data_IF_187513591872
#
_entry.id   IF_187513591872
#
_cell.length_a   1.000
_cell.length_b   1.000
_cell.length_c   1.000
_cell.angle_alpha   90.00
_cell.angle_beta   90.00
_cell.angle_gamma   90.00
#
_symmetry.space_group_name_H-M   'P 1'
#
loop_
_entity.id
_entity.type
_entity.pdbx_description
1 polymer ?
#
# COMPACT_ATOMS: atom_id res chain seq x y z
N UNK A 1 0.05 29.22 -23.20
CA UNK A 1 -0.07 29.72 -21.71
C UNK A 1 0.49 28.85 -21.23
N UNK A 2 1.83 28.88 -20.17
CA UNK A 2 2.41 28.27 -19.32
C UNK A 2 1.03 27.75 -18.15
N UNK A 3 1.42 26.49 -17.90
CA UNK A 3 -0.05 25.85 -16.81
C UNK A 3 0.01 26.50 -15.44
N UNK A 4 1.73 26.92 -14.87
CA UNK A 4 1.23 28.13 -13.95
C UNK A 4 0.42 29.21 -14.00
N UNK A 5 0.56 30.30 -15.59
CA UNK A 5 0.15 31.29 -15.90
C UNK A 5 -1.49 31.43 -15.87
N UNK A 6 -2.05 29.61 -16.48
CA UNK A 6 -3.20 29.32 -16.04
C UNK A 6 -3.78 29.11 -15.35
N UNK A 7 -3.42 28.41 -14.01
CA UNK A 7 -3.17 28.39 -12.95
C UNK A 7 -3.81 29.48 -11.93
N UNK A 8 -2.89 30.41 -11.88
CA UNK A 8 -2.69 32.05 -11.03
C UNK A 8 -4.21 31.95 -12.23
N UNK A 9 -4.53 32.26 -13.33
CA UNK A 9 -5.60 33.30 -13.79
C UNK A 9 -6.82 33.02 -13.68
N UNK A 10 -6.83 31.45 -13.09
CA UNK A 10 -7.93 30.53 -12.99
C UNK A 10 -8.83 31.13 -11.49
N UNK A 11 -7.71 30.86 -10.61
CA UNK A 11 -7.46 31.50 -9.28
C UNK A 11 -8.03 32.72 -8.84
N UNK A 12 -7.62 33.96 -10.00
CA UNK A 12 -7.84 35.25 -9.71
C UNK A 12 -9.37 35.69 -10.18
N UNK A 13 -9.74 34.65 -11.02
CA UNK A 13 -11.16 34.76 -11.67
C UNK A 13 -12.58 33.61 -10.38
N UNK A 14 -12.01 32.52 -10.02
CA UNK A 14 -12.37 32.25 -9.15
C UNK A 14 -12.84 32.88 -7.62
N UNK A 15 -11.81 33.94 -7.17
CA UNK A 15 -11.46 34.77 -6.20
C UNK A 15 -12.67 36.05 -6.38
N UNK A 16 -12.62 36.35 -7.89
CA UNK A 16 -13.87 37.66 -8.57
C UNK A 16 -14.68 36.78 -7.92
N UNK A 17 -15.13 35.71 -8.69
CA UNK A 17 -16.42 35.45 -9.13
C UNK A 17 -17.39 34.40 -7.85
N UNK A 18 -16.44 34.30 -6.40
CA UNK A 18 -17.14 33.35 -5.39
C UNK A 18 -16.37 33.92 -3.57
N UNK A 19 -15.75 34.99 -4.19
CA UNK A 19 -15.16 35.47 -2.68
C UNK A 19 -14.34 34.89 -2.23
N UNK A 20 -13.64 33.76 -2.75
CA UNK A 20 -13.07 32.68 -1.66
C UNK A 20 -11.67 32.61 -3.08
N UNK A 21 -10.97 32.34 -2.35
CA UNK A 21 -9.45 31.98 -2.79
C UNK A 21 -9.71 30.72 -3.40
N UNK A 22 -9.43 30.84 -4.68
CA UNK A 22 -9.15 29.28 -5.62
C UNK A 22 -7.82 28.69 -4.69
N UNK A 23 -7.73 27.01 -5.24
CA UNK A 23 -6.96 26.44 -5.33
C UNK A 23 -6.17 25.80 -6.00
N UNK A 24 -6.35 26.44 -7.50
CA UNK A 24 -5.72 25.63 -8.81
C UNK A 24 -4.02 25.65 -8.96
N UNK A 25 -3.45 24.55 -8.62
CA UNK A 25 -2.18 24.67 -9.06
C UNK A 25 -1.60 23.88 -10.44
N UNK A 26 -0.22 24.74 -11.12
CA UNK A 26 0.41 24.18 -12.33
C UNK A 26 -0.28 22.73 -12.38
N UNK A 27 -0.07 22.08 -11.33
CA UNK A 27 -0.08 20.34 -11.14
C UNK A 27 -1.27 19.98 -12.02
N UNK A 28 -2.65 20.98 -11.20
CA UNK A 28 -3.71 20.88 -11.33
C UNK A 28 -4.35 20.96 -13.05
N UNK A 29 -3.64 22.05 -13.36
CA UNK A 29 -3.81 22.09 -15.13
C UNK A 29 -3.42 20.41 -16.06
N UNK A 30 -2.30 20.74 -15.43
CA UNK A 30 -0.94 19.54 -16.02
C UNK A 30 -2.48 18.14 -15.87
N UNK A 31 -2.76 18.01 -15.04
CA UNK A 31 -3.25 16.43 -14.80
C UNK A 31 -4.44 16.78 -15.06
N UNK A 32 -5.65 17.82 -15.69
CA UNK A 32 -6.96 17.76 -16.83
C UNK A 32 -6.04 17.50 -18.02
N UNK A 33 -4.76 18.35 -18.45
CA UNK A 33 -4.66 18.15 -19.79
C UNK A 33 -4.04 16.79 -20.26
N UNK A 34 -3.55 15.90 -18.74
CA UNK A 34 -2.93 14.65 -19.30
C UNK A 34 -4.49 13.52 -19.01
N UNK A 35 -5.35 14.13 -18.79
CA UNK A 35 -6.56 13.14 -18.59
C UNK A 35 -6.44 12.47 -16.94
N UNK A 36 -5.67 12.83 -16.17
CA UNK A 36 -5.59 12.12 -15.04
C UNK A 36 -6.79 12.52 -14.16
N UNK A 37 -7.32 13.38 -13.77
CA UNK A 37 -8.67 13.43 -12.92
C UNK A 37 -9.63 13.56 -14.06
N UNK A 38 -10.86 13.18 -13.25
CA UNK A 38 -12.39 13.73 -14.02
C UNK A 38 -12.68 15.41 -13.47
N UNK A 39 -13.51 15.47 -14.99
CA UNK A 39 -13.89 17.07 -14.93
C UNK A 39 -13.78 18.08 -13.76
N UNK A 40 -13.48 19.43 -13.85
CA UNK A 40 -13.19 20.39 -12.79
C UNK A 40 -14.09 20.53 -12.32
N UNK A 41 -13.81 20.83 -10.89
CA UNK A 41 -15.21 21.40 -9.83
C UNK A 41 -16.31 22.54 -10.76
N UNK A 42 -17.25 22.49 -10.01
CA UNK A 42 -18.50 23.20 -10.51
C UNK A 42 -18.31 24.93 -10.94
N UNK A 43 -17.71 25.28 -9.63
CA UNK A 43 -16.50 26.88 -9.34
C UNK A 43 -16.00 26.75 -10.33
N UNK A 44 -14.80 25.93 -10.97
CA UNK A 44 -13.72 26.15 -11.62
C UNK A 44 -14.01 26.34 -12.89
N UNK A 45 -15.11 25.51 -13.32
CA UNK A 45 -15.31 25.55 -14.45
C UNK A 45 -15.96 26.46 -15.00
N UNK A 46 -16.29 27.71 -14.69
CA UNK A 46 -17.20 28.87 -15.41
C UNK A 46 -15.69 29.82 -15.21
N UNK A 47 -14.91 29.54 -14.61
CA UNK A 47 -13.37 30.50 -14.11
C UNK A 47 -12.41 30.03 -15.55
N UNK A 48 -12.37 28.66 -15.79
CA UNK A 48 -11.67 28.08 -16.75
C UNK A 48 -12.06 28.78 -18.39
N UNK A 49 -13.63 28.60 -18.38
CA UNK A 49 -14.28 28.96 -19.56
C UNK A 49 -14.32 30.59 -20.26
N UNK A 50 -14.11 31.64 -18.42
CA UNK A 50 -14.01 32.79 -18.93
C UNK A 50 -12.69 33.28 -19.31
N UNK A 51 -11.31 32.24 -18.67
CA UNK A 51 -9.90 32.52 -18.77
C UNK A 51 -9.09 31.98 -20.25
N UNK A 52 -10.15 31.18 -20.39
CA UNK A 52 -9.64 30.69 -21.85
C UNK A 52 -11.05 31.15 -23.07
N UNK A 53 -11.72 32.02 -22.47
CA UNK A 53 -12.50 32.50 -23.44
C UNK A 53 -13.15 31.60 -24.61
N UNK A 54 -14.05 30.21 -23.61
CA UNK A 54 -14.90 29.58 -24.25
C UNK A 54 -16.00 29.55 -23.75
N UNK A 55 -17.05 29.32 -24.63
CA UNK A 55 -18.19 29.64 -24.14
C UNK A 55 -18.85 28.50 -23.57
N UNK A 56 -18.74 27.26 -23.82
CA UNK A 56 -19.17 26.30 -23.06
C UNK A 56 -18.32 25.70 -22.16
N UNK A 57 -18.28 25.00 -21.07
CA UNK A 57 -17.25 23.97 -20.16
C UNK A 57 -17.02 22.82 -21.17
N UNK A 58 -18.24 22.17 -21.83
CA UNK A 58 -17.75 20.86 -22.61
C UNK A 58 -16.72 21.47 -23.90
N UNK A 59 -16.33 22.52 -24.52
CA UNK A 59 -15.60 23.17 -25.16
C UNK A 59 -14.40 23.07 -24.96
N UNK A 60 -13.78 22.84 -23.68
CA UNK A 60 -12.83 23.11 -22.57
C UNK A 60 -12.30 21.94 -22.95
N UNK A 61 -12.13 20.67 -23.72
CA UNK A 61 -11.49 19.63 -23.93
C UNK A 61 -11.41 19.06 -22.81
N UNK A 62 -11.67 19.30 -21.79
CA UNK A 62 -11.67 17.70 -20.81
C UNK A 62 -12.45 16.94 -21.07
N UNK A 63 -13.15 16.25 -20.82
CA UNK A 63 -13.75 14.80 -20.54
C UNK A 63 -14.65 14.25 -19.71
N UNK A 64 -15.89 14.58 -19.25
CA UNK A 64 -16.61 13.72 -18.08
C UNK A 64 -17.28 12.41 -18.22
N UNK A 65 -16.33 11.39 -17.98
CA UNK A 65 -16.28 10.36 -17.76
C UNK A 65 -17.78 10.69 -17.46
N UNK A 66 -19.00 10.25 -18.12
CA UNK A 66 -19.97 9.62 -18.86
C UNK A 66 -20.18 8.66 -18.94
N UNK A 67 -20.21 7.45 -18.90
CA UNK A 67 -20.35 6.36 -18.76
C UNK A 67 -21.02 6.03 -20.32
N UNK A 68 -20.78 6.97 -21.44
CA UNK A 68 -21.14 6.71 -22.83
C UNK A 68 -21.72 5.05 -23.28
N UNK A 69 -22.82 4.79 -22.71
CA UNK A 69 -22.71 3.30 -22.88
C UNK A 69 -23.09 3.23 -24.80
N UNK A 70 -22.34 2.66 -25.61
CA UNK A 70 -22.77 2.73 -26.84
C UNK A 70 -23.83 2.43 -26.91
N UNK A 71 -24.60 3.06 -27.74
CA UNK A 71 -26.03 2.29 -28.41
C UNK A 71 -25.58 1.49 -29.58
N UNK A 72 -25.45 0.09 -28.80
CA UNK A 72 -25.03 -1.13 -29.98
C UNK A 72 -24.16 -1.92 -29.53
N UNK A 73 -24.22 -2.30 -28.72
CA UNK A 73 -23.78 -3.43 -28.17
C UNK A 73 -24.57 -4.33 -27.44
N UNK A 74 -25.34 -5.31 -27.76
CA UNK A 74 -26.07 -6.14 -26.97
C UNK A 74 -25.24 -7.19 -26.95
N UNK A 75 -24.32 -7.18 -26.00
CA UNK A 75 -24.15 -8.92 -25.11
C UNK A 75 -23.74 -8.36 -23.78
N UNK A 76 -24.39 -9.01 -23.15
CA UNK A 76 -24.57 -8.96 -21.05
C UNK A 76 -23.53 -9.18 -20.54
N UNK A 77 -22.42 -8.42 -20.90
CA UNK A 77 -21.22 -8.40 -20.31
C UNK A 77 -21.70 -6.62 -19.13
N UNK A 78 -21.37 -6.85 -17.82
CA UNK A 78 -22.03 -6.09 -16.92
C UNK A 78 -20.20 -4.85 -17.02
N UNK A 79 -20.37 -3.70 -16.96
CA UNK A 79 -19.41 -2.60 -17.08
C UNK A 79 -18.32 -2.66 -16.25
N UNK A 80 -17.24 -2.12 -16.54
CA UNK A 80 -16.28 -1.97 -15.73
C UNK A 80 -16.28 -1.06 -14.73
N UNK A 81 -15.99 -1.60 -13.32
CA UNK A 81 -16.33 -0.69 -12.48
C UNK A 81 -14.55 -0.35 -11.52
N UNK A 82 -14.23 0.77 -10.71
CA UNK A 82 -13.04 1.10 -9.87
C UNK A 82 -13.42 0.52 -8.63
N UNK A 83 -12.64 -0.18 -8.05
CA UNK A 83 -12.58 -0.39 -6.71
C UNK A 83 -11.84 1.28 -6.14
N UNK A 84 -12.07 2.18 -6.03
CA UNK A 84 -12.21 3.13 -5.36
C UNK A 84 -13.08 3.55 -5.40
N UNK A 85 -14.17 3.28 -6.67
CA UNK A 85 -15.49 4.39 -7.06
C UNK A 85 -16.49 2.90 -6.16
N UNK A 86 -16.46 1.96 -5.97
CA UNK A 86 -17.94 0.81 -6.17
C UNK A 86 -18.57 1.57 -4.93
N UNK A 87 -19.83 1.43 -5.48
CA UNK A 87 -20.96 2.31 -4.46
C UNK A 87 -22.28 0.78 -4.78
N UNK A 88 -22.87 0.91 -3.00
CA UNK A 88 -24.03 -0.30 -3.33
C UNK A 88 -24.60 0.00 -4.81
N UNK A 89 -25.16 1.11 -5.02
CA UNK A 89 -26.15 1.69 -6.17
C UNK A 89 -25.55 1.00 -7.44
N UNK A 90 -24.09 0.96 -7.76
CA UNK A 90 -24.10 0.44 -9.26
C UNK A 90 -24.17 -1.00 -9.10
N UNK A 91 -24.68 -1.82 -7.77
CA UNK A 91 -24.85 -3.11 -7.56
C UNK A 91 -26.57 -3.05 -8.18
N UNK A 92 -27.38 -2.38 -8.12
CA UNK A 92 -28.99 -2.88 -8.10
C UNK A 92 -28.62 -3.77 -9.24
N UNK A 93 -28.12 -3.50 -10.34
CA UNK A 93 -28.27 -3.78 -12.34
C UNK A 93 -27.81 -5.22 -12.63
N UNK A 94 -26.39 -5.59 -11.48
CA UNK A 94 -25.70 -6.25 -12.04
C UNK A 94 -25.97 -7.68 -11.02
N UNK A 95 -26.99 -7.90 -10.46
CA UNK A 95 -26.95 -8.87 -9.56
C UNK A 95 -26.61 -10.69 -10.26
N UNK A 96 -26.06 -11.43 -10.22
CA UNK A 96 -25.68 -12.80 -10.11
C UNK A 96 -24.22 -13.00 -11.59
N UNK A 97 -24.14 -11.28 -11.89
CA UNK A 97 -23.08 -11.00 -13.30
C UNK A 97 -22.18 -10.80 -12.97
N UNK A 98 -21.22 -11.80 -14.19
CA UNK A 98 -19.56 -11.17 -13.80
C UNK A 98 -18.84 -10.04 -14.68
N UNK A 99 -18.59 -9.00 -13.81
CA UNK A 99 -18.21 -7.83 -14.42
C UNK A 99 -16.34 -7.94 -14.25
N UNK A 100 -16.09 -6.67 -14.72
CA UNK A 100 -14.96 -5.92 -14.33
C UNK A 100 -14.80 -5.15 -12.95
N UNK A 101 -13.52 -5.69 -12.50
CA UNK A 101 -13.43 -4.68 -11.51
C UNK A 101 -12.28 -3.76 -11.80
N UNK A 102 -11.52 -2.58 -11.61
CA UNK A 102 -10.21 -2.16 -11.83
C UNK A 102 -9.66 -1.92 -10.52
N UNK A 103 -8.61 -2.55 -9.92
CA UNK A 103 -7.67 -2.41 -9.23
C UNK A 103 -6.63 -1.25 -9.95
N UNK A 104 -6.75 -0.02 -9.14
CA UNK A 104 -5.86 1.39 -10.00
C UNK A 104 -4.81 1.12 -9.62
N UNK A 105 -3.62 1.73 -10.87
CA UNK A 105 -2.32 1.39 -10.63
C UNK A 105 -1.82 2.63 -9.12
N UNK A 106 -0.62 2.70 -9.13
CA UNK A 106 0.25 3.69 -8.43
C UNK A 106 1.30 4.19 -8.96
N UNK A 107 2.62 4.97 -8.20
CA UNK A 107 3.94 4.88 -8.84
C UNK A 107 4.77 3.61 -10.12
N UNK A 108 4.74 2.87 -8.93
CA UNK A 108 5.55 1.94 -9.66
C UNK A 108 4.31 0.32 -9.94
N UNK A 109 3.44 0.37 -9.63
CA UNK A 109 2.18 -0.43 -9.72
C UNK A 109 1.42 0.12 -11.25
N UNK A 110 1.45 -1.20 -11.84
CA UNK A 110 0.67 -0.73 -13.28
C UNK A 110 -1.28 -0.46 -13.37
N UNK A 111 -1.85 -1.09 -12.16
CA UNK A 111 -3.11 -1.26 -12.17
C UNK A 111 -3.21 -2.30 -12.62
N UNK A 112 -4.40 -3.19 -11.79
CA UNK A 112 -4.95 -4.66 -12.30
C UNK A 112 -6.58 -4.90 -12.35
N UNK A 113 -6.85 -5.29 -13.87
CA UNK A 113 -8.41 -5.50 -13.82
C UNK A 113 -8.78 -7.41 -13.20
N UNK A 114 -9.68 -7.35 -12.19
CA UNK A 114 -9.98 -8.35 -11.48
C UNK A 114 -11.80 -9.25 -12.25
N UNK A 115 -12.04 -10.00 -12.81
CA UNK A 115 -13.09 -10.41 -12.68
C UNK A 115 -14.08 -10.41 -11.54
N UNK A 116 -15.21 -9.85 -11.50
CA UNK A 116 -15.78 -9.52 -10.53
C UNK A 116 -17.30 -10.23 -10.52
N UNK A 117 -17.69 -11.48 -9.45
CA UNK A 117 -19.35 -11.98 -9.27
C UNK A 117 -19.77 -11.17 -8.08
N UNK A 118 -20.87 -10.48 -8.60
CA UNK A 118 -21.67 -9.26 -7.88
C UNK A 118 -22.71 -9.92 -7.29
N UNK A 119 -22.93 -9.89 -5.71
CA UNK A 119 -23.92 -10.75 -5.58
C UNK A 119 -24.55 -10.12 -3.94
N UNK A 120 -26.01 -9.60 -4.25
CA UNK A 120 -26.78 -9.28 -3.31
C UNK A 120 -26.53 -10.17 -1.52
N UNK A 121 -26.59 -9.47 -0.62
CA UNK A 121 -26.55 -9.70 0.46
C UNK A 121 -28.03 -10.34 1.38
N UNK A 122 -28.34 -11.69 1.32
CA UNK A 122 -29.16 -12.30 1.85
C UNK A 122 -28.70 -12.00 3.26
N UNK A 123 -29.89 -11.51 4.03
CA UNK A 123 -30.19 -11.18 5.76
C UNK A 123 -30.35 -12.92 6.00
N UNK A 124 -28.89 -13.13 6.56
CA UNK A 124 -29.15 -14.03 7.88
C UNK A 124 -28.01 -13.70 9.11
N UNK A 125 -29.07 -13.59 10.06
CA UNK A 125 -28.46 -12.78 11.47
C UNK A 125 -27.27 -12.12 11.64
N UNK A 126 -26.11 -12.91 11.61
CA UNK A 126 -24.89 -13.01 11.84
C UNK A 126 -23.49 -12.42 10.65
N UNK A 127 -23.94 -12.94 9.76
CA UNK A 127 -22.98 -13.49 8.43
C UNK A 127 -23.24 -12.83 7.05
N UNK A 128 -22.43 -11.41 6.66
CA UNK A 128 -22.37 -10.97 5.26
C UNK A 128 -22.62 -11.60 4.14
N UNK A 129 -23.49 -12.11 3.71
CA UNK A 129 -24.02 -12.93 2.73
C UNK A 129 -22.68 -14.69 2.44
N UNK A 130 -23.90 -15.34 3.10
CA UNK A 130 -23.64 -16.61 2.67
C UNK A 130 -23.78 -17.07 1.22
N UNK A 131 -23.04 -17.86 0.71
CA UNK A 131 -22.42 -18.76 -1.35
C UNK A 131 -22.85 -19.79 -0.50
N UNK A 132 -24.17 -20.45 -1.03
CA UNK A 132 -23.99 -21.83 -1.25
C UNK A 132 -23.92 -22.00 -2.60
N UNK A 133 -21.99 -23.21 -2.63
CA UNK A 133 -21.57 -23.54 -3.67
C UNK A 133 -22.65 -24.05 -4.69
N UNK A 134 -22.82 -23.69 -5.36
CA UNK A 134 -23.33 -24.37 -6.71
C UNK A 134 -21.98 -24.83 -8.10
N UNK A 135 -22.08 -25.24 -8.43
CA UNK A 135 -21.01 -26.21 -9.53
C UNK A 135 -20.93 -25.09 -10.95
N UNK A 136 -21.37 -24.00 -11.06
CA UNK A 136 -21.58 -23.06 -11.87
C UNK A 136 -20.50 -22.08 -10.89
N UNK A 137 -20.60 -21.27 -9.54
CA UNK A 137 -20.28 -20.52 -9.17
C UNK A 137 -18.99 -21.35 -8.62
N UNK A 138 -18.89 -22.30 -8.79
CA UNK A 138 -17.26 -22.84 -8.31
C UNK A 138 -16.44 -22.87 -9.62
N UNK A 139 -17.11 -23.18 -10.96
CA UNK A 139 -16.42 -22.87 -11.62
C UNK A 139 -16.15 -21.42 -12.35
N UNK A 140 -16.82 -20.42 -11.87
CA UNK A 140 -17.23 -18.76 -12.30
C UNK A 140 -15.37 -18.64 -11.43
N UNK A 141 -16.04 -18.60 -9.92
CA UNK A 141 -14.53 -18.50 -9.05
C UNK A 141 -13.51 -19.01 -8.67
N UNK A 142 -13.50 -20.09 -9.19
CA UNK A 142 -12.07 -21.24 -8.69
C UNK A 142 -11.43 -21.23 -10.20
N UNK A 143 -11.44 -20.35 -11.36
CA UNK A 143 -10.53 -20.01 -12.05
C UNK A 143 -9.07 -20.16 -12.02
N UNK A 144 -8.30 -20.72 -12.54
CA UNK A 144 -6.41 -20.40 -12.72
C UNK A 144 -6.28 -19.11 -13.26
N UNK A 145 -6.82 -18.81 -14.22
CA UNK A 145 -6.19 -18.26 -15.18
C UNK A 145 -6.26 -16.72 -14.85
N UNK A 146 -7.48 -16.19 -13.77
CA UNK A 146 -7.41 -14.88 -13.78
C UNK A 146 -7.76 -15.13 -12.02
N UNK A 147 -7.30 -13.86 -11.36
CA UNK A 147 -7.89 -13.18 -10.36
C UNK A 147 -9.52 -13.19 -10.03
N UNK A 148 -10.21 -13.90 -9.82
CA UNK A 148 -11.47 -13.46 -9.22
C UNK A 148 -11.93 -13.01 -8.19
N UNK A 149 -13.16 -12.02 -8.18
CA UNK A 149 -13.48 -11.78 -6.46
C UNK A 149 -14.98 -11.75 -6.43
N UNK A 150 -15.16 -11.68 -5.37
CA UNK A 150 -16.76 -11.73 -5.18
C UNK A 150 -16.45 -10.67 -4.50
N UNK A 151 -18.04 -9.47 -4.95
CA UNK A 151 -18.35 -8.14 -4.10
C UNK A 151 -19.73 -8.34 -4.10
N UNK A 152 -19.88 -7.89 -2.36
CA UNK A 152 -21.11 -8.44 -2.02
C UNK A 152 -22.02 -7.20 -1.44
N UNK A 153 -23.06 -6.61 -1.53
CA UNK A 153 -23.10 -5.54 -1.21
C UNK A 153 -25.04 -5.47 -0.24
N UNK A 154 -24.51 -5.16 0.91
CA UNK A 154 -25.72 -4.93 1.94
C UNK A 154 -26.47 -3.55 1.88
N UNK A 155 -27.59 -3.72 0.81
CA UNK A 155 -28.57 -2.58 1.04
C UNK A 155 -29.23 -2.22 2.53
N UNK A 156 -29.75 -2.84 2.93
CA UNK A 156 -30.86 -2.49 3.81
C UNK A 156 -30.38 -2.50 5.54
N UNK A 157 -28.83 -2.11 5.36
CA UNK A 157 -28.76 -2.10 7.07
C UNK A 157 -27.65 -0.53 7.03
N UNK A 158 -26.55 -0.65 5.82
CA UNK A 158 -25.49 0.28 6.40
C UNK A 158 -24.93 0.63 5.02
N UNK A 159 -25.54 -0.12 3.89
CA UNK A 159 -24.88 0.42 2.24
C UNK A 159 -23.49 0.34 1.98
N UNK A 160 -23.07 -0.89 2.56
CA UNK A 160 -21.88 -1.52 2.77
C UNK A 160 -21.26 -1.97 1.88
N UNK A 161 -20.12 -2.71 1.50
CA UNK A 161 -19.87 -3.41 0.42
C UNK A 161 -18.99 -4.48 0.79
N UNK A 162 -18.72 -5.40 0.28
CA UNK A 162 -17.79 -6.18 0.94
C UNK A 162 -17.18 -7.57 -0.27
N UNK A 163 -15.90 -7.75 0.08
CA UNK A 163 -15.13 -8.57 -0.78
C UNK A 163 -14.75 -9.41 -0.29
N UNK A 164 -14.44 -10.69 -1.17
CA UNK A 164 -13.75 -11.95 -0.57
C UNK A 164 -13.20 -12.11 -2.16
N UNK A 165 -11.90 -13.13 -1.96
CA UNK A 165 -11.26 -13.82 -3.20
C UNK A 165 -11.87 -14.98 -3.27
N UNK A 166 -12.16 -15.08 -4.70
CA UNK A 166 -12.91 -16.40 -4.97
C UNK A 166 -12.60 -17.58 -5.02
N UNK A 167 -11.04 -17.35 -5.13
CA UNK A 167 -10.80 -18.92 -4.68
C UNK A 167 -10.64 -19.49 -3.77
N UNK A 168 -10.32 -18.38 -2.81
CA UNK A 168 -10.49 -18.80 -1.28
C UNK A 168 -11.83 -19.74 -0.69
N UNK A 169 -12.67 -18.25 -1.42
CA UNK A 169 -14.18 -18.29 -0.83
C UNK A 169 -14.42 -20.22 -1.30
N UNK A 170 -14.26 -20.35 -2.51
CA UNK A 170 -14.62 -21.44 -3.17
C UNK A 170 -13.74 -22.57 -2.54
N UNK A 171 -12.54 -22.33 -2.30
CA UNK A 171 -11.83 -23.51 -1.45
C UNK A 171 -12.08 -23.51 -0.03
N UNK A 172 -12.56 -23.00 0.73
CA UNK A 172 -13.76 -23.17 1.83
C UNK A 172 -14.78 -23.61 1.98
N UNK A 173 -15.44 -23.19 0.46
CA UNK A 173 -16.71 -23.53 0.93
C UNK A 173 -16.36 -25.31 -0.10
N UNK A 174 -15.93 -25.66 -0.18
CA UNK A 174 -15.31 -27.26 -0.99
C UNK A 174 -14.78 -28.01 0.04
N UNK A 175 -14.06 -27.15 1.27
CA UNK A 175 -13.40 -28.18 1.94
C UNK A 175 -14.66 -28.45 3.06
N UNK A 176 -15.98 -27.43 3.72
CA UNK A 176 -16.82 -27.35 4.71
C UNK A 176 -18.02 -28.01 4.23
N UNK A 177 -17.93 -28.19 2.84
CA UNK A 177 -19.68 -28.57 2.02
C UNK A 177 -20.68 -27.98 2.45
N UNK A 178 -20.38 -26.65 2.79
CA UNK A 178 -21.34 -25.71 3.71
C UNK A 178 -21.46 -24.42 2.70
N UNK A 179 -22.63 -23.94 2.78
CA UNK A 179 -22.35 -22.43 2.10
C UNK A 179 -21.50 -21.56 3.17
N UNK A 180 -20.73 -20.80 2.28
CA UNK A 180 -19.60 -19.75 2.87
C UNK A 180 -20.14 -18.28 3.39
N UNK A 181 -20.20 -18.14 4.43
CA UNK A 181 -20.15 -16.42 4.20
C UNK A 181 -19.31 -15.45 4.07
N UNK A 182 -19.07 -14.30 3.73
CA UNK A 182 -18.06 -13.47 3.87
C UNK A 182 -18.07 -12.53 5.39
N UNK A 183 -16.75 -12.70 6.10
CA UNK A 183 -16.68 -11.91 7.16
C UNK A 183 -17.34 -10.67 7.00
N UNK A 184 -18.32 -9.94 7.84
CA UNK A 184 -18.54 -8.78 7.93
C UNK A 184 -16.95 -7.78 8.35
N UNK A 185 -16.18 -8.47 8.46
CA UNK A 185 -14.42 -7.97 8.27
C UNK A 185 -14.15 -7.54 7.23
N UNK A 186 -14.45 -7.85 5.99
CA UNK A 186 -13.92 -7.68 4.83
C UNK A 186 -14.71 -6.72 3.97
N UNK A 187 -15.73 -5.43 4.93
CA UNK A 187 -15.83 -4.74 4.54
C UNK A 187 -15.14 -3.99 3.88
N UNK A 188 -15.71 -2.68 2.05
CA UNK A 188 -14.46 -2.56 1.71
C UNK A 188 -14.68 -0.96 2.56
N UNK A 189 -13.20 -0.69 2.85
CA UNK A 189 -12.98 0.83 3.20
C UNK A 189 -11.49 0.97 3.22
N UNK A 190 -10.88 2.02 3.44
CA UNK A 190 -9.29 2.19 3.83
C UNK A 190 -8.36 0.98 3.37
N UNK A 191 -8.72 0.23 4.59
CA UNK A 191 -7.86 -0.67 5.27
C UNK A 191 -7.89 -1.97 4.35
N UNK A 192 -9.27 -2.30 3.93
CA UNK A 192 -9.37 -3.19 2.86
C UNK A 192 -8.88 -3.11 1.42
N UNK A 193 -9.39 -1.62 1.01
CA UNK A 193 -8.51 -1.26 -0.14
C UNK A 193 -7.61 -1.16 -0.41
N UNK A 194 -6.35 -0.66 1.04
CA UNK A 194 -5.14 -0.67 1.09
C UNK A 194 -4.44 -2.27 0.70
N UNK A 195 -5.32 -3.21 1.22
CA UNK A 195 -5.06 -4.84 1.30
C UNK A 195 -5.11 -5.28 0.16
N UNK A 196 -6.39 -5.14 -0.66
CA UNK A 196 -6.45 -5.55 -1.79
C UNK A 196 -5.63 -4.86 -2.89
N UNK A 197 -5.21 -3.52 -3.04
CA UNK A 197 -4.78 -2.77 -4.25
C UNK A 197 -3.20 -3.32 -3.89
N UNK A 198 -2.44 -3.40 -2.28
CA UNK A 198 -1.37 -3.97 -2.48
C UNK A 198 -0.85 -5.11 -2.59
N UNK A 199 -1.96 -6.28 -2.58
CA UNK A 199 -1.32 -7.83 -3.08
C UNK A 199 -1.65 -7.86 -4.21
N UNK A 200 -2.86 -7.42 -5.02
CA UNK A 200 -3.18 -7.53 -6.22
C UNK A 200 -2.10 -6.62 -7.38
N UNK A 201 -1.80 -5.80 -7.15
CA UNK A 201 -0.45 -4.59 -8.18
C UNK A 201 0.58 -5.88 -8.06
N UNK A 202 1.36 -5.78 -6.64
CA UNK A 202 2.16 -6.83 -6.38
C UNK A 202 2.44 -8.19 -6.79
N UNK A 203 1.46 -8.66 -6.52
CA UNK A 203 1.31 -10.58 -6.82
C UNK A 203 0.76 -10.53 -8.36
N UNK A 204 0.35 -9.59 -9.42
CA UNK A 204 0.09 -9.30 -11.05
C UNK A 204 1.54 -9.16 -11.60
N UNK A 205 2.14 -7.93 -10.80
CA UNK A 205 3.78 -7.65 -11.65
C UNK A 205 4.66 -9.05 -11.16
N UNK A 206 5.07 -9.13 -10.12
CA UNK A 206 5.63 -10.75 -10.05
C UNK A 206 5.71 -11.50 -11.21
N UNK A 207 3.69 -11.80 -10.84
CA UNK A 207 4.03 -13.39 -11.60
C UNK A 207 4.26 -13.02 -12.98
N UNK A 208 4.06 -11.74 -13.48
CA UNK A 208 4.18 -11.52 -15.27
C UNK A 208 5.46 -11.72 -15.63
N UNK A 209 6.76 -11.41 -14.79
CA UNK A 209 8.09 -11.53 -14.69
C UNK A 209 8.51 -12.53 -14.16
N UNK A 210 7.79 -13.96 -13.58
CA UNK A 210 8.33 -14.76 -12.81
C UNK A 210 10.03 -15.70 -12.93
N UNK A 211 9.61 -16.06 -14.30
CA UNK A 211 10.66 -16.50 -15.38
C UNK A 211 12.07 -15.62 -15.50
N UNK A 212 11.67 -14.01 -15.79
CA UNK A 212 12.51 -13.26 -16.00
C UNK A 212 13.11 -12.96 -15.06
N UNK A 213 12.67 -12.62 -13.76
CA UNK A 213 13.09 -12.38 -12.54
C UNK A 213 14.16 -13.51 -11.86
N UNK A 214 13.76 -14.64 -12.13
CA UNK A 214 14.07 -16.20 -11.76
C UNK A 214 15.67 -15.93 -12.56
N UNK A 215 16.00 -15.39 -13.98
CA UNK A 215 17.05 -15.37 -14.95
C UNK A 215 17.81 -14.52 -14.26
N UNK A 216 17.15 -13.08 -14.08
CA UNK A 216 18.09 -11.84 -13.46
C UNK A 216 18.93 -12.44 -12.18
N UNK A 217 18.01 -12.88 -11.14
CA UNK A 217 18.74 -13.06 -10.26
C UNK A 217 19.79 -14.03 -10.08
N UNK A 218 19.51 -15.50 -10.85
CA UNK A 218 20.89 -16.26 -11.34
C UNK A 218 22.29 -15.55 -12.29
N UNK A 219 22.22 -14.51 -13.01
CA UNK A 219 22.84 -13.54 -13.86
C UNK A 219 23.35 -12.41 -12.78
N UNK A 220 22.55 -12.33 -11.82
CA UNK A 220 23.22 -11.51 -10.94
C UNK A 220 23.86 -11.93 -9.39
N UNK A 221 23.75 -13.07 -9.57
CA UNK A 221 24.19 -14.13 -8.22
C UNK A 221 26.16 -13.64 -7.58
N UNK A 222 26.99 -13.37 -9.14
CA UNK A 222 28.32 -13.46 -8.92
C UNK A 222 28.55 -11.51 -8.25
N UNK A 223 27.55 -10.81 -7.93
CA UNK A 223 27.67 -9.72 -6.85
C UNK A 223 28.24 -10.18 -5.17
N UNK A 224 27.06 -11.39 -4.69
CA UNK A 224 26.71 -11.73 -3.81
C UNK A 224 28.10 -11.47 -2.78
N UNK A 225 29.10 -12.34 -3.51
CA UNK A 225 30.52 -12.29 -3.13
C UNK A 225 31.20 -10.97 -2.38
N UNK A 226 30.24 -9.78 -3.20
CA UNK A 226 31.76 -8.57 -3.00
C UNK A 226 31.29 -7.74 -1.94
N UNK A 227 31.78 -7.56 -1.17
CA UNK A 227 31.59 -6.77 0.19
C UNK A 227 30.86 -5.14 -0.04
N UNK A 228 31.21 -4.43 -1.24
CA UNK A 228 30.54 -3.33 -2.13
C UNK A 228 30.09 -3.70 -3.82
N UNK A 229 28.99 -3.59 -4.27
CA UNK A 229 28.57 -3.48 -5.28
C UNK A 229 27.70 -2.42 -5.74
N UNK A 230 27.15 -2.14 -7.15
CA UNK A 230 26.25 -1.61 -7.79
C UNK A 230 26.05 -1.94 -8.90
N UNK A 231 24.29 -2.67 -8.73
CA UNK A 231 23.80 -3.12 -10.25
C UNK A 231 23.19 -2.24 -10.85
N UNK A 232 23.09 -1.97 -12.18
CA UNK A 232 22.31 -0.85 -13.22
C UNK A 232 21.38 -1.68 -13.13
N UNK A 233 20.18 -0.66 -13.77
CA UNK A 233 18.92 -0.66 -14.29
C UNK A 233 19.06 -1.66 -15.65
N UNK A 234 20.10 -1.08 -16.35
CA UNK A 234 20.16 -1.87 -17.90
C UNK A 234 20.96 -3.44 -17.93
N UNK A 235 21.29 -3.94 -16.90
CA UNK A 235 21.56 -5.20 -16.46
C UNK A 235 20.25 -6.08 -16.72
N UNK A 236 19.19 -5.53 -16.37
CA UNK A 236 17.54 -6.11 -16.23
C UNK A 236 17.01 -5.35 -17.04
N UNK A 237 16.99 -5.46 -18.28
CA UNK A 237 15.76 -3.95 -18.92
C UNK A 237 14.24 -5.18 -19.45
N UNK A 238 14.64 -6.27 -19.28
CA UNK A 238 13.06 -6.39 -19.63
C UNK A 238 12.62 -6.86 -18.20
N UNK A 239 12.52 -6.47 -16.57
CA UNK A 239 11.53 -6.84 -15.93
C UNK A 239 10.92 -5.33 -15.34
N UNK A 240 9.71 -5.25 -15.26
CA UNK A 240 8.81 -4.69 -14.56
C UNK A 240 9.39 -3.87 -13.13
N UNK A 241 8.69 -2.66 -12.82
CA UNK A 241 9.25 -1.70 -11.51
C UNK A 241 9.32 -2.70 -10.13
N UNK A 242 8.30 -3.23 -10.23
CA UNK A 242 8.12 -4.03 -9.06
C UNK A 242 8.69 -5.32 -8.86
N UNK A 243 9.22 -5.91 -9.99
CA UNK A 243 10.42 -7.04 -10.17
C UNK A 243 11.88 -6.99 -9.53
N UNK A 244 12.02 -5.31 -10.21
CA UNK A 244 13.56 -4.58 -9.91
C UNK A 244 13.34 -4.77 -8.58
N UNK A 245 12.45 -3.41 -8.16
CA UNK A 245 12.62 -3.37 -6.42
C UNK A 245 12.45 -4.51 -5.78
N UNK A 246 11.60 -5.50 -5.90
CA UNK A 246 11.90 -6.58 -5.10
C UNK A 246 13.22 -7.31 -5.20
N UNK A 247 13.59 -7.40 -6.61
CA UNK A 247 15.72 -7.94 -6.59
C UNK A 247 16.12 -6.83 -5.65
N UNK A 248 15.86 -5.78 -5.87
CA UNK A 248 17.17 -4.93 -4.91
C UNK A 248 16.86 -5.49 -3.47
N UNK A 249 15.83 -5.20 -3.53
CA UNK A 249 15.60 -5.30 -1.65
C UNK A 249 15.58 -6.62 -1.72
N UNK A 250 15.47 -7.98 -1.79
CA UNK A 250 16.00 -9.12 -1.70
C UNK A 250 17.47 -9.37 -1.96
N UNK A 251 18.10 -8.54 -2.42
CA UNK A 251 19.61 -8.50 -2.69
C UNK A 251 20.31 -8.10 -1.34
N UNK A 252 19.42 -6.39 -0.89
CA UNK A 252 19.99 -5.36 0.00
C UNK A 252 19.80 -6.00 1.53
N UNK A 253 18.63 -7.07 1.34
CA UNK A 253 18.36 -7.78 2.42
C UNK A 253 19.62 -9.08 3.07
N UNK A 254 19.82 -10.29 2.09
CA UNK A 254 21.00 -10.71 1.70
C UNK A 254 22.28 -10.26 2.32
N UNK A 255 22.16 -9.27 1.88
CA UNK A 255 23.91 -8.39 2.04
C UNK A 255 24.00 -7.86 3.25
N UNK A 256 22.91 -7.28 4.26
CA UNK A 256 22.48 -6.97 5.85
C UNK A 256 22.71 -8.01 6.53
N UNK A 257 22.11 -8.99 5.98
CA UNK A 257 22.07 -10.03 6.88
C UNK A 257 23.85 -11.25 6.66
N UNK A 258 24.31 -11.45 5.85
CA UNK A 258 25.50 -11.76 5.45
C UNK A 258 26.50 -10.98 6.36
N UNK A 259 26.60 -9.42 6.68
CA UNK A 259 27.09 -8.76 7.08
C UNK A 259 26.90 -8.25 8.74
N UNK A 260 25.54 -8.80 9.27
CA UNK A 260 25.14 -8.62 10.46
C UNK A 260 26.36 -8.89 11.57
N UNK A 261 26.94 -10.33 11.60
CA UNK A 261 28.01 -10.65 12.08
C UNK A 261 28.91 -9.17 12.74
N UNK A 262 29.19 -8.61 11.91
CA UNK A 262 30.26 -7.54 12.36
C UNK A 262 29.68 -6.39 13.08
N UNK A 263 28.24 -6.39 13.74
CA UNK A 263 27.32 -5.80 14.68
C UNK A 263 27.54 -6.37 15.95
N UNK A 264 28.00 -5.57 17.13
CA UNK A 264 27.87 -6.21 18.39
C UNK A 264 26.90 -5.04 19.15
N UNK A 265 26.34 -3.93 18.53
CA UNK A 265 25.55 -3.02 19.15
C UNK A 265 24.22 -3.20 18.50
N UNK A 266 22.71 -3.39 19.43
CA UNK A 266 21.52 -2.65 18.55
C UNK A 266 21.58 -1.89 17.16
N UNK A 267 21.36 -1.74 16.28
CA UNK A 267 21.49 -1.23 15.45
C UNK A 267 20.29 -0.39 14.85
N UNK A 268 20.61 0.97 14.28
CA UNK A 268 19.59 1.69 13.48
C UNK A 268 19.24 1.43 12.38
N UNK A 269 18.06 1.09 11.58
CA UNK A 269 18.07 0.39 10.42
C UNK A 269 17.23 1.65 9.71
N UNK A 270 18.22 2.37 8.75
CA UNK A 270 17.14 3.59 8.30
C UNK A 270 16.91 3.38 6.87
N UNK A 271 15.52 3.53 6.54
CA UNK A 271 14.68 3.76 5.21
C UNK A 271 14.12 4.68 4.83
N UNK A 272 13.93 4.89 3.57
CA UNK A 272 13.86 5.49 2.65
C UNK A 272 12.07 5.81 2.23
N UNK A 273 11.31 4.76 2.95
CA UNK A 273 10.35 4.47 3.05
C UNK A 273 8.94 5.21 3.05
N UNK A 274 8.60 6.12 2.35
CA UNK A 274 7.80 7.52 2.37
C UNK A 274 6.30 7.02 1.97
N UNK A 275 5.70 6.06 1.52
CA UNK A 275 4.05 6.17 1.14
C UNK A 275 3.93 4.21 1.11
N UNK A 276 2.73 3.90 1.15
CA UNK A 276 2.04 2.85 1.07
C UNK A 276 2.42 2.03 0.32
N UNK A 277 2.66 2.10 -1.09
CA UNK A 277 3.31 1.27 -2.13
C UNK A 277 4.59 0.57 -1.90
N UNK A 278 5.53 1.97 -1.20
CA UNK A 278 6.91 1.35 -1.10
C UNK A 278 6.77 0.18 0.78
N UNK A 279 5.91 0.72 1.29
CA UNK A 279 5.82 0.18 2.73
C UNK A 279 5.59 -1.52 2.64
N UNK A 280 4.40 -1.51 1.46
CA UNK A 280 3.92 -2.94 1.03
C UNK A 280 4.54 -4.01 0.93
N UNK A 281 5.84 -3.54 0.72
CA UNK A 281 7.28 -4.52 0.46
C UNK A 281 7.22 -5.81 2.08
N UNK A 282 7.07 -4.01 2.97
CA UNK A 282 7.48 -5.46 4.35
C UNK A 282 6.44 -5.74 4.59
N UNK A 283 5.23 -5.92 4.80
CA UNK A 283 3.86 -6.29 4.39
C UNK A 283 3.57 -7.70 3.67
N UNK A 284 4.29 -7.81 2.58
CA UNK A 284 3.62 -8.69 1.57
C UNK A 284 5.02 -9.90 1.35
N UNK A 285 6.13 -9.17 1.14
CA UNK A 285 7.40 -9.94 0.27
C UNK A 285 7.94 -10.73 1.47
N UNK A 286 7.62 -12.13 1.37
CA UNK A 286 8.52 -12.96 2.08
C UNK A 286 9.74 -12.89 2.67
N UNK A 287 10.86 -12.64 1.78
CA UNK A 287 12.32 -12.11 2.34
C UNK A 287 12.23 -11.08 3.40
N UNK A 288 11.37 -10.03 3.44
CA UNK A 288 11.35 -9.01 3.87
C UNK A 288 11.30 -9.29 5.54
N UNK A 289 10.09 -10.25 5.77
CA UNK A 289 9.58 -11.08 6.50
C UNK A 289 10.34 -11.58 7.61
N UNK A 290 10.90 -12.73 6.89
CA UNK A 290 12.35 -13.31 6.93
C UNK A 290 13.12 -12.89 7.81
N UNK A 291 13.76 -11.64 6.60
CA UNK A 291 14.77 -10.95 7.53
C UNK A 291 14.54 -10.01 8.93
N UNK A 292 12.93 -9.27 8.51
CA UNK A 292 12.47 -8.83 10.40
C UNK A 292 13.03 -9.99 11.33
N UNK A 293 12.11 -11.11 11.28
CA UNK A 293 12.58 -12.11 12.52
C UNK A 293 14.17 -12.49 12.59
N UNK A 294 14.86 -12.52 11.44
CA UNK A 294 16.82 -12.82 11.64
C UNK A 294 17.33 -11.65 12.36
N UNK A 295 16.70 -10.56 11.96
CA UNK A 295 17.40 -9.06 12.84
C UNK A 295 16.84 -9.18 14.42
N UNK A 296 15.41 -9.29 14.46
CA UNK A 296 15.17 -9.04 15.83
C UNK A 296 16.00 -10.26 16.47
N UNK A 297 15.63 -11.63 16.40
CA UNK A 297 16.40 -12.65 16.92
C UNK A 297 17.72 -12.36 17.26
N UNK A 298 18.76 -11.75 16.76
CA UNK A 298 19.87 -11.28 17.00
C UNK A 298 19.83 -9.97 17.69
N UNK A 299 19.10 -9.01 17.37
CA UNK A 299 19.49 -7.59 18.26
C UNK A 299 18.10 -7.19 19.00
N UNK A 300 18.10 -7.33 20.31
CA UNK A 300 17.11 -6.45 21.24
C UNK A 300 17.29 -5.00 21.15
N UNK A 301 15.63 -4.33 21.18
CA UNK A 301 15.91 -3.16 21.02
C UNK A 301 16.85 -2.59 19.61
N UNK A 302 16.41 -2.92 18.70
CA UNK A 302 17.34 -2.76 17.17
C UNK A 302 16.13 -1.08 16.87
N UNK A 303 16.52 0.07 16.40
CA UNK A 303 15.25 0.94 15.82
C UNK A 303 15.68 0.96 14.55
N UNK A 304 13.92 1.30 13.92
CA UNK A 304 13.72 1.79 12.26
C UNK A 304 13.46 2.61 12.16
N UNK A 305 14.18 3.86 11.51
CA UNK A 305 13.30 5.06 11.05
C UNK A 305 13.16 5.23 9.75
N UNK A 306 12.01 5.76 9.77
CA UNK A 306 11.45 6.07 8.78
C UNK A 306 11.41 7.66 8.53
N UNK A 307 11.86 7.98 6.49
CA UNK A 307 11.88 9.44 6.30
C UNK A 307 10.26 9.33 5.87
N UNK A 308 9.58 9.96 6.46
CA UNK A 308 8.25 10.38 5.80
C UNK A 308 7.82 11.87 6.16
N UNK A 309 8.39 12.57 4.51
CA UNK A 309 7.76 14.21 4.79
C UNK A 309 6.76 14.45 4.72
N UNK A 310 5.67 15.47 5.03
CA UNK A 310 4.42 15.77 5.51
C UNK A 310 4.07 15.95 3.63
N UNK A 311 4.72 16.53 2.74
CA UNK A 311 3.90 16.33 1.61
C UNK A 311 3.91 14.88 1.17
N UNK A 312 4.35 13.79 1.26
CA UNK A 312 4.22 12.77 0.83
C UNK A 312 2.76 12.11 1.35
N UNK A 313 2.89 12.68 2.81
CA UNK A 313 1.56 12.55 3.85
C UNK A 313 0.61 12.79 3.18
N UNK A 314 0.61 14.12 3.14
CA UNK A 314 -0.90 14.98 2.15
C UNK A 314 -1.42 14.55 0.94
N UNK A 315 -0.37 14.08 -0.37
CA UNK A 315 -0.80 13.36 -1.47
C UNK A 315 -0.68 12.28 -1.78
N UNK A 316 -0.91 11.29 -0.52
CA UNK A 316 -1.19 9.69 -0.38
C UNK A 316 -2.13 9.65 0.17
N UNK A 317 -2.56 9.11 -0.73
CA UNK A 317 -4.66 8.47 -0.27
C UNK A 317 -4.75 7.49 0.75
N UNK A 318 -5.72 7.91 2.03
CA UNK A 318 -5.57 7.28 3.10
C UNK A 318 -5.57 5.93 3.25
N UNK A 319 -5.61 5.03 2.14
CA UNK A 319 -5.24 3.77 2.17
C UNK A 319 -3.63 3.50 2.05
N UNK A 320 -2.82 4.01 1.27
CA UNK A 320 -1.71 3.85 1.35
C UNK A 320 -0.95 4.62 2.84
N UNK A 321 -1.48 5.75 3.31
CA UNK A 321 -0.91 5.92 4.48
C UNK A 321 -1.38 4.92 5.75
N UNK A 322 -2.42 4.04 5.37
CA UNK A 322 -2.70 2.70 6.58
C UNK A 322 -1.97 2.08 6.36
N UNK A 323 -1.65 1.41 5.33
CA UNK A 323 -0.16 0.26 4.62
C UNK A 323 1.07 0.76 5.32
N UNK A 324 1.36 1.92 5.37
CA UNK A 324 2.39 2.96 5.89
C UNK A 324 2.96 2.33 7.48
N UNK A 325 1.19 2.44 8.06
CA UNK A 325 1.01 2.26 9.12
C UNK A 325 1.31 1.02 10.14
N UNK A 326 0.49 0.28 9.04
CA UNK A 326 1.21 -1.40 9.19
C UNK A 326 2.00 -1.80 8.88
N UNK A 327 2.88 -1.17 8.13
CA UNK A 327 3.90 -1.52 8.02
C UNK A 327 5.37 -1.03 9.64
N UNK A 328 4.93 -0.14 9.77
CA UNK A 328 5.70 0.08 11.16
C UNK A 328 4.80 -0.12 12.36
N UNK A 329 3.59 -0.79 12.58
CA UNK A 329 3.37 -1.81 13.63
C UNK A 329 3.69 -3.43 13.24
N UNK A 330 4.05 -3.46 12.04
CA UNK A 330 5.15 -4.66 11.97
C UNK A 330 6.27 -4.61 12.59
N UNK A 331 6.62 -3.58 12.49
CA UNK A 331 8.48 -3.35 12.98
C UNK A 331 8.36 -3.45 14.85
N UNK A 332 7.02 -2.94 15.28
CA UNK A 332 7.23 -2.57 16.90
C UNK A 332 6.67 -3.98 17.16
N UNK A 333 5.79 -4.56 16.11
CA UNK A 333 5.47 -6.01 16.82
C UNK A 333 6.63 -7.38 16.89
N UNK A 334 8.19 -7.04 16.29
CA UNK A 334 9.11 -7.52 16.20
C UNK A 334 9.86 -6.97 17.00
N UNK A 335 9.62 -6.06 18.03
CA UNK A 335 10.16 -5.16 19.36
C UNK A 335 11.25 -4.05 18.61
N UNK A 336 11.22 -4.14 16.98
CA UNK A 336 11.97 -2.64 16.76
C UNK A 336 11.11 -2.00 17.37
N UNK A 337 12.15 -0.92 17.62
CA UNK A 337 11.13 1.17 17.90
C UNK A 337 10.86 1.74 17.12
N UNK A 338 10.25 2.07 15.98
CA UNK A 338 9.92 3.09 15.30
C UNK A 338 10.63 4.57 15.26
N UNK A 339 10.93 5.03 14.12
CA UNK A 339 11.09 6.29 14.45
C UNK A 339 10.85 6.64 12.96
N UNK A 340 10.23 7.90 13.40
CA UNK A 340 10.04 8.81 12.16
C UNK A 340 10.64 10.12 12.20
N UNK A 341 10.84 10.83 10.86
CA UNK A 341 11.58 11.94 10.60
C UNK A 341 10.65 12.62 9.32
N UNK A 342 9.85 14.31 9.65
CA UNK A 342 9.16 14.70 8.72
C UNK A 342 10.68 15.38 7.64
N UNK A 343 11.84 15.16 7.59
CA UNK A 343 13.19 16.36 7.18
C UNK A 343 13.04 15.31 5.35
N UNK A 344 12.95 16.29 4.39
CA UNK A 344 12.72 15.68 3.69
C UNK A 344 14.09 15.90 2.98
N UNK A 345 15.21 16.36 3.30
CA UNK A 345 16.46 16.37 3.03
C UNK A 345 17.17 14.98 3.22
N UNK A 346 16.92 14.41 4.65
CA UNK A 346 16.91 12.84 4.45
C UNK A 346 16.51 11.70 3.64
N UNK A 347 15.71 11.89 2.52
CA UNK A 347 15.01 11.22 1.64
C UNK A 347 16.18 11.15 0.94
N UNK A 348 16.67 11.15 0.62
CA UNK A 348 18.48 11.33 -0.66
C UNK A 348 19.34 10.26 0.12
N UNK A 349 19.15 10.40 1.16
CA UNK A 349 20.35 9.57 2.03
C UNK A 349 20.06 8.17 1.56
N UNK A 350 21.13 7.29 1.58
CA UNK A 350 20.81 5.57 0.93
C UNK A 350 20.52 5.15 2.09
N UNK A 351 19.75 4.08 2.02
CA UNK A 351 19.24 3.14 3.19
C UNK A 351 20.86 2.11 3.44
N UNK A 352 20.93 2.58 5.08
CA UNK A 352 21.86 1.78 5.63
C UNK A 352 21.33 1.20 6.91
N UNK A 353 22.22 1.09 7.76
CA UNK A 353 22.81 -0.05 8.81
C UNK A 353 23.35 -0.04 10.07
N UNK A 354 23.33 0.71 11.00
CA UNK A 354 24.48 1.67 12.03
C UNK A 354 24.25 0.67 13.40
N UNK A 355 25.75 0.49 13.83
CA UNK A 355 25.89 0.33 15.23
C UNK A 355 27.35 0.69 15.51
N UNK A 356 27.88 -0.19 16.01
CA UNK A 356 29.63 -0.23 15.97
C UNK A 356 29.94 -0.36 14.93
N UNK A 357 29.77 -0.35 13.62
CA UNK A 357 30.03 -0.34 12.30
C UNK A 357 28.57 0.06 11.83
N UNK A 358 29.00 0.26 10.01
CA UNK A 358 28.33 0.89 9.28
C UNK A 358 28.28 -0.47 8.00
N UNK A 359 26.45 -0.88 7.11
CA UNK A 359 26.24 -1.55 6.48
C UNK A 359 25.20 -0.48 5.20
N UNK A 360 25.72 -0.11 4.19
CA UNK A 360 25.12 0.48 3.46
C UNK A 360 24.40 -0.96 2.40
N UNK A 361 22.70 -0.60 2.57
CA UNK A 361 22.44 -1.12 1.12
C UNK A 361 20.89 -0.50 1.02
N UNK A 362 20.84 0.31 0.25
CA UNK A 362 19.76 0.98 -0.76
C UNK A 362 19.49 0.42 -2.23
N UNK A 363 18.38 0.52 -2.31
CA UNK A 363 17.68 -0.23 -3.40
C UNK A 363 15.95 0.99 -4.39
N UNK A 364 15.74 1.46 -3.30
CA UNK A 364 14.98 2.36 -3.29
C UNK A 364 14.97 3.59 -3.90
N UNK A 365 14.73 4.23 -5.17
CA UNK A 365 14.26 5.73 -5.43
C UNK A 365 16.04 5.97 -5.81
N UNK A 366 16.83 5.07 -6.27
CA UNK A 366 18.24 5.58 -6.25
C UNK A 366 18.13 4.83 -8.23
N UNK A 367 19.47 5.66 -9.22
CA UNK A 367 19.23 5.48 -10.53
C UNK A 367 19.96 3.51 -10.76
N UNK A 368 20.03 3.01 -9.79
CA UNK A 368 20.18 1.81 -9.71
C UNK A 368 19.50 0.59 -9.38
N UNK A 369 20.08 -0.68 -9.72
CA UNK A 369 18.68 -1.34 -9.03
C UNK A 369 19.25 -1.74 -7.28
N UNK A 370 20.24 -1.77 -7.19
CA UNK A 370 20.99 -1.72 -5.77
C UNK A 370 22.03 -1.01 -5.59
N UNK A 371 22.70 -0.54 -4.37
CA UNK A 371 23.50 -0.20 -4.19
C UNK A 371 23.87 -0.60 -2.85
N UNK A 372 25.19 -1.47 -2.50
CA UNK A 372 25.67 -1.91 -1.04
C UNK A 372 27.00 -1.64 -1.22
N UNK A 373 27.15 -1.40 0.12
CA UNK A 373 28.75 -1.62 1.10
C UNK A 373 29.18 -1.94 2.24
N UNK A 374 29.62 -2.75 2.56
CA UNK A 374 29.83 -3.25 4.35
C UNK A 374 30.84 -2.38 4.44
N UNK A 375 31.56 -1.83 3.97
CA UNK A 375 33.36 -0.86 4.39
C UNK A 375 33.18 0.50 4.10
N UNK A 376 32.11 1.11 4.82
CA UNK A 376 31.77 2.47 4.57
C UNK A 376 32.80 3.56 4.87
N UNK A 377 33.87 4.23 4.15
CA UNK A 377 34.23 5.13 4.85
C UNK A 377 34.66 5.99 5.73
N UNK A 378 35.19 6.49 6.79
CA UNK A 378 34.95 6.51 7.92
C UNK A 378 34.45 8.35 8.08
N UNK A 379 34.46 8.68 6.71
CA UNK A 379 33.23 10.33 6.76
C UNK A 379 32.11 10.03 6.90
N UNK A 380 31.45 8.97 5.98
CA UNK A 380 30.25 8.31 5.55
C UNK A 380 29.50 7.77 7.58
N UNK A 381 30.59 7.05 7.43
CA UNK A 381 30.24 6.69 9.03
C UNK A 381 29.71 7.80 10.15
N UNK A 382 30.66 9.11 9.87
CA UNK A 382 30.42 9.90 10.85
C UNK A 382 29.09 10.69 10.24
N UNK A 383 28.63 10.92 9.30
CA UNK A 383 27.17 11.47 8.03
C UNK A 383 26.08 10.34 9.57
N UNK A 384 26.23 9.76 8.86
CA UNK A 384 25.25 8.53 9.65
C UNK A 384 25.23 8.25 11.02
N UNK A 385 25.45 8.53 11.51
CA UNK A 385 25.70 8.55 12.92
C UNK A 385 25.24 9.95 13.61
N UNK A 386 25.80 11.37 13.29
CA UNK A 386 24.63 12.20 13.03
C UNK A 386 23.35 12.38 12.89
N UNK A 387 23.00 11.26 11.70
CA UNK A 387 21.22 10.94 11.17
C UNK A 387 20.89 10.47 12.31
N UNK A 388 21.41 9.34 13.02
CA UNK A 388 21.35 8.34 13.74
C UNK A 388 20.71 9.21 15.32
N UNK A 389 22.07 10.44 15.86
CA UNK A 389 21.73 11.03 16.82
C UNK A 389 20.20 11.83 16.79
N UNK A 390 20.09 12.70 15.87
CA UNK A 390 19.42 13.56 15.40
C UNK A 390 18.05 12.40 14.98
N UNK A 391 17.69 11.42 14.54
CA UNK A 391 16.70 11.11 14.47
C UNK A 391 16.06 10.55 15.83
N UNK A 392 17.04 9.79 16.51
CA UNK A 392 16.88 9.47 17.83
C UNK A 392 16.15 10.45 18.72
N UNK A 393 16.78 12.13 19.04
CA UNK A 393 16.19 13.08 19.54
C UNK A 393 14.75 13.41 19.48
N UNK A 394 15.28 13.56 17.53
CA UNK A 394 13.85 14.58 17.10
C UNK A 394 12.90 13.82 16.70
N UNK A 395 12.21 12.67 16.69
CA UNK A 395 11.20 11.52 16.08
C UNK A 395 10.28 12.33 16.49
N UNK A 396 9.20 12.51 15.55
CA UNK A 396 8.20 13.49 15.67
C UNK A 396 7.03 12.48 16.02
N UNK A 397 7.63 10.89 16.62
CA UNK A 397 6.34 9.74 17.15
C UNK A 397 7.00 9.53 18.55
N UNK A 398 8.15 10.30 19.18
CA UNK A 398 9.37 10.13 20.17
C UNK A 398 7.71 9.43 21.20
N UNK A 399 7.19 8.34 22.09
CA UNK A 399 7.44 7.78 23.08
C UNK A 399 7.93 6.57 23.76
N UNK A 400 6.92 6.92 25.00
CA UNK A 400 7.50 5.41 25.84
C UNK A 400 7.09 4.15 25.37
N UNK A 401 5.96 4.07 24.60
CA UNK A 401 5.22 2.74 24.46
C UNK A 401 4.72 2.45 23.11
N UNK A 402 5.44 1.27 22.07
CA UNK A 402 4.63 0.93 21.07
C UNK A 402 3.28 1.42 20.50
N UNK A 403 2.48 1.53 21.91
CA UNK A 403 1.13 2.17 21.38
C UNK A 403 0.80 3.26 21.65
N UNK A 404 1.58 4.48 22.35
CA UNK A 404 1.85 6.01 22.11
C UNK A 404 2.23 5.79 21.03
N UNK A 405 3.45 5.32 20.07
CA UNK A 405 4.27 5.57 19.16
C UNK A 405 3.76 5.55 17.71
N UNK A 406 2.76 3.90 17.84
CA UNK A 406 2.05 3.72 16.50
C UNK A 406 0.69 5.05 16.44
N UNK A 407 0.38 5.29 17.69
CA UNK A 407 -0.82 6.60 18.25
C UNK A 407 -0.78 7.64 17.30
N UNK A 408 0.93 8.04 17.62
CA UNK A 408 1.33 9.25 17.28
C UNK A 408 1.71 9.33 15.74
N UNK A 409 1.99 8.00 15.59
CA UNK A 409 2.00 7.92 13.78
C UNK A 409 1.02 7.67 13.28
N UNK A 410 -0.30 7.49 13.91
CA UNK A 410 -1.50 7.12 12.93
C UNK A 410 -1.82 9.15 13.23
N UNK A 411 -2.02 9.44 14.18
CA UNK A 411 -2.61 10.96 14.41
C UNK A 411 -1.82 11.78 13.22
N UNK A 412 0.08 11.44 13.11
CA UNK A 412 0.74 11.87 11.92
C UNK A 412 0.48 11.98 10.41
N UNK A 413 -0.13 9.90 10.26
CA UNK A 413 -0.54 9.93 8.85
C UNK A 413 -2.06 10.66 8.80
N UNK A 414 -2.46 11.43 9.34
CA UNK A 414 -4.05 11.34 9.84
C UNK A 414 -5.07 10.22 9.29
N UNK A 415 -4.93 9.21 10.42
CA UNK A 415 -5.57 8.58 10.35
C UNK A 415 -6.41 8.25 11.99
N UNK A 416 -8.03 8.19 12.11
CA UNK A 416 -8.21 7.96 13.26
C UNK A 416 -7.66 7.32 13.69
N UNK A 417 -7.12 6.89 15.26
CA UNK A 417 -6.73 5.34 15.45
C UNK A 417 -7.71 4.74 16.41
N UNK A 418 -8.86 4.80 16.54
CA UNK A 418 -9.92 4.05 17.22
C UNK A 418 -10.69 3.30 16.02
N UNK A 419 -10.62 3.97 14.97
CA UNK A 419 -11.38 3.30 13.73
C UNK A 419 -10.11 2.19 13.24
N UNK A 420 -8.65 2.64 13.09
CA UNK A 420 -7.74 1.51 12.46
C UNK A 420 -7.60 0.70 13.55
N UNK A 421 -7.43 1.08 14.93
CA UNK A 421 -7.53 -0.27 15.83
C UNK A 421 -8.75 -1.27 15.44
N UNK A 422 -10.06 -0.58 16.03
CA UNK A 422 -11.04 -1.51 15.62
C UNK A 422 -11.45 -2.70 14.40
N UNK A 423 -11.00 -1.60 13.52
CA UNK A 423 -11.11 -2.93 12.10
C UNK A 423 -9.64 -4.06 11.98
N UNK A 424 -8.76 -3.17 12.58
CA UNK A 424 -7.50 -4.45 12.84
C UNK A 424 -8.10 -5.49 13.76
N UNK A 425 -9.10 -5.32 14.78
CA UNK A 425 -9.92 -6.83 15.45
C UNK A 425 -10.52 -6.90 14.93
N UNK A 426 -11.18 -6.47 14.11
CA UNK A 426 -12.31 -7.58 13.25
C UNK A 426 -11.60 -8.62 12.27
N UNK A 427 -10.79 -7.40 11.21
CA UNK A 427 -9.59 -8.66 10.57
C UNK A 427 -8.77 -9.47 11.26
N UNK A 428 -8.58 -9.34 12.29
CA UNK A 428 -7.27 -10.16 13.38
C UNK A 428 -8.70 -11.47 13.55
N UNK A 429 -9.63 -11.36 13.75
CA UNK A 429 -10.58 -12.26 13.95
C UNK A 429 -10.76 -13.76 13.00
N UNK A 430 -10.51 -12.96 11.49
CA UNK A 430 -10.55 -13.78 10.53
C UNK A 430 -9.32 -14.39 9.32
N UNK A 431 -8.41 -12.95 9.86
CA UNK A 431 -7.48 -13.22 8.49
C UNK A 431 -7.81 -12.76 7.29
N UNK A 432 -6.58 -12.30 6.77
CA UNK A 432 -6.58 -11.28 5.17
C UNK A 432 -6.52 -12.21 4.25
N UNK A 433 -6.69 -13.48 4.60
CA UNK A 433 -6.09 -14.69 3.16
C UNK A 433 -7.65 -14.49 2.79
N UNK A 434 -8.46 -14.59 3.54
CA UNK A 434 -10.04 -14.41 2.76
C UNK A 434 -10.27 -13.07 1.95
N UNK A 435 -9.67 -12.09 2.31
CA UNK A 435 -9.91 -11.14 1.15
C UNK A 435 -9.34 -10.77 -0.16
N UNK A 436 -7.77 -11.11 -0.11
CA UNK A 436 -6.57 -11.02 -0.66
C UNK A 436 -5.37 -11.85 -0.79
N UNK A 437 -5.64 -13.24 -1.32
CA UNK A 437 -4.52 -14.26 -1.09
C UNK A 437 -3.30 -13.81 -2.40
N UNK A 438 -2.34 -13.96 -2.33
CA UNK A 438 -1.33 -13.58 -3.26
C UNK A 438 -1.34 -15.08 -3.63
N UNK A 439 -0.67 -15.07 -5.14
CA UNK A 439 -0.58 -16.72 -6.30
C UNK A 439 0.97 -16.78 -6.47
N UNK A 440 1.50 -15.40 -6.71
CA UNK A 440 3.35 -15.16 -6.42
C UNK A 440 3.68 -16.59 -5.17
N UNK A 441 4.89 -17.22 -6.00
CA UNK A 441 5.71 -17.96 -4.24
C UNK A 441 6.64 -16.81 -3.77
N UNK A 442 6.69 -15.73 -4.00
CA UNK A 442 7.90 -14.48 -3.56
C UNK A 442 6.57 -13.65 -2.67
N UNK A 443 5.46 -13.86 -1.95
CA UNK A 443 4.86 -13.00 -1.51
C UNK A 443 3.79 -13.90 -0.60
N UNK A 444 3.37 -13.03 0.69
CA UNK A 444 2.67 -14.04 1.63
C UNK A 444 1.81 -12.56 2.56
N UNK A 445 0.83 -13.14 3.39
CA UNK A 445 -0.10 -12.27 3.82
C UNK A 445 0.45 -12.76 5.32
N UNK A 446 1.48 -12.85 5.70
CA UNK A 446 1.99 -13.11 7.45
C UNK A 446 2.67 -11.93 7.90
N UNK A 447 3.21 -11.16 7.23
CA UNK A 447 3.69 -10.18 7.68
C UNK A 447 2.28 -9.00 8.01
N UNK A 448 1.21 -8.57 6.99
CA UNK A 448 0.16 -8.05 7.25
C UNK A 448 -0.46 -8.59 8.36
N UNK A 449 -1.18 -9.82 8.37
CA UNK A 449 -1.63 -10.76 9.14
C UNK A 449 -0.84 -10.19 10.86
N UNK A 450 0.61 -10.58 10.65
CA UNK A 450 1.35 -9.75 12.11
C UNK A 450 0.52 -8.50 13.18
N UNK A 451 0.99 -7.79 11.72
CA UNK A 451 0.85 -6.15 11.87
C UNK A 451 -0.62 -5.93 12.23
N UNK A 452 -2.05 -6.88 11.63
CA UNK A 452 -3.04 -6.33 11.90
C UNK A 452 -3.31 -7.47 13.43
N UNK A 453 -2.92 -8.41 13.93
CA UNK A 453 -2.86 -8.96 15.22
C UNK A 453 -2.38 -8.00 16.23
N UNK A 454 -0.94 -7.27 15.92
CA UNK A 454 -0.34 -6.58 16.77
C UNK A 454 -1.13 -5.35 16.98
N UNK A 455 -1.38 -4.77 16.39
CA UNK A 455 -2.65 -3.96 16.55
C UNK A 455 -3.42 -4.13 17.31
N UNK A 456 -3.81 -4.98 16.97
CA UNK A 456 -5.72 -5.79 17.53
C UNK A 456 -5.46 -5.90 18.68
N UNK A 457 -4.06 -6.10 19.37
CA UNK A 457 -4.17 -6.87 20.67
C UNK A 457 -3.02 -5.64 21.98
N UNK A 458 -2.61 -4.81 20.99
CA UNK A 458 -1.90 -3.73 21.27
C UNK A 458 -2.38 -2.97 22.93
N UNK A 459 -3.60 -2.98 23.07
CA UNK A 459 -4.48 -2.44 24.07
C UNK A 459 -4.05 -3.22 25.45
N UNK A 460 -4.05 -4.84 25.29
CA UNK A 460 -4.12 -5.59 26.38
C UNK A 460 -2.54 -5.58 26.47
N UNK A 461 -1.62 -5.96 25.80
CA UNK A 461 0.04 -5.62 26.28
C UNK A 461 0.08 -4.39 26.72
N UNK A 462 0.16 -3.22 26.22
CA UNK A 462 0.20 -2.36 27.61
C UNK A 462 -0.66 -1.83 28.65
N UNK A 463 -1.66 -3.12 29.01
CA UNK A 463 -2.34 -2.98 30.60
C UNK A 463 -1.80 -3.97 31.11
N UNK A 464 -1.35 -4.99 30.34
CA UNK A 464 -0.44 -6.26 31.73
C UNK A 464 0.76 -5.30 31.87
N UNK A 465 1.42 -4.79 30.98
CA UNK A 465 3.11 -4.40 31.10
C UNK A 465 3.04 -3.27 32.67
N UNK A 466 1.71 -2.11 32.81
CA UNK A 466 1.35 -1.28 33.28
C UNK A 466 1.36 -1.83 34.69
N UNK A 467 0.51 -3.51 35.03
CA UNK A 467 0.05 -4.01 36.15
C UNK A 467 1.27 -4.65 36.94
N UNK A 468 2.36 -4.76 35.63
CA UNK A 468 3.82 -5.45 36.84
C UNK A 468 4.79 -4.15 37.13
N UNK A 469 4.41 -2.95 36.24
CA UNK A 469 5.18 -2.22 37.04
C UNK A 469 4.49 -1.34 38.79
N UNK A 470 3.24 -1.59 38.82
CA UNK A 470 2.25 -0.97 40.05
C UNK A 470 2.73 -2.35 40.76
N UNK A 471 3.67 -3.44 40.91
CA UNK A 471 3.52 -4.56 42.10
C UNK A 471 5.12 -4.16 41.98
N UNK A 472 5.96 -3.66 42.04
CA UNK A 472 7.63 -3.57 42.00
C UNK A 472 7.31 -1.79 42.79
#
# INVERSE_FOLDING_TARGET
MSQAVLAELVNVEILRATGHPGSISAKSVSDWERGWYTWPAKDVRPALCRVLKVQDPADLGFYKRRPARPAGSDDGQPGSASLLSLSPSDLADVEGLTGRLEVPGGRSFHGVELSALYQPVNESEDLAVAITPTPALVSTLGRPDRRTVLVAADRPRDDAIYLADGKQLVRRAMQRMEAQAVPTAYRLDDLAIGIIWAVVNTDAALLADDGALDAARQALIHYEELPASAATLTEVPEINDVSRQWLGSSFCARHITRYLGRLSSPPLFWTKDQRGEEASAWLLWTHKLDYLRQTSRRFANAQRAFCVPEHAVRTSPKYERVLLLLAMALMEAFGIEVLVTPDPELSEIEGFVLADDVIVASWLRGPSLWYVDAGAPPSRRATYSAIADQLSADSIISQPTAFRRLQAAAAYLDIPWTWFATRCRELAAVGVDGLAHPRSRLLSTKGLNTAIRYVAYLDRLATAEGADNASR
#
